data_IF_255194997666
#
_entry.id   IF_255194997666
#
_cell.length_a   1.000
_cell.length_b   1.000
_cell.length_c   1.000
_cell.angle_alpha   90.00
_cell.angle_beta   90.00
_cell.angle_gamma   90.00
#
_symmetry.space_group_name_H-M   'P 1'
#
loop_
_entity.id
_entity.type
_entity.pdbx_description
1 polymer ?
#
# COMPACT_ATOMS: atom_id res chain seq x y z
N UNK A 1 6.69 -17.79 -19.68
CA UNK A 1 7.16 -19.34 -19.33
C UNK A 1 6.57 -19.74 -17.46
N UNK A 2 6.01 -20.49 -17.00
CA UNK A 2 5.52 -20.49 -15.86
C UNK A 2 6.66 -20.37 -14.62
N UNK A 3 6.65 -19.42 -13.60
CA UNK A 3 7.46 -19.66 -12.88
C UNK A 3 7.50 -21.06 -11.99
N UNK A 4 8.57 -21.95 -11.78
CA UNK A 4 8.98 -22.89 -10.96
C UNK A 4 8.49 -23.01 -9.65
N UNK A 5 7.61 -24.02 -9.40
CA UNK A 5 6.71 -24.38 -8.07
C UNK A 5 7.57 -23.85 -6.59
N UNK A 6 9.15 -24.00 -6.97
CA UNK A 6 9.92 -23.33 -5.72
C UNK A 6 10.19 -21.71 -5.81
N UNK A 7 10.30 -21.26 -6.75
CA UNK A 7 9.96 -19.84 -6.87
C UNK A 7 8.71 -19.11 -6.46
N UNK A 8 7.62 -19.64 -6.71
CA UNK A 8 6.33 -19.11 -6.40
C UNK A 8 6.13 -19.85 -4.60
N UNK A 9 6.94 -20.69 -4.61
CA UNK A 9 6.99 -20.82 -2.87
C UNK A 9 7.26 -19.77 -2.44
N UNK A 10 9.09 -19.27 -2.79
CA UNK A 10 9.65 -18.70 -2.04
C UNK A 10 9.24 -16.95 -2.10
N UNK A 11 8.74 -16.86 -3.44
CA UNK A 11 8.02 -15.33 -3.52
C UNK A 11 7.32 -15.17 -2.02
N UNK A 12 5.73 -16.52 -1.83
CA UNK A 12 5.08 -16.38 -1.09
C UNK A 12 5.66 -16.35 0.24
N UNK A 13 6.83 -17.16 0.37
CA UNK A 13 7.62 -16.92 1.96
C UNK A 13 7.93 -15.50 2.36
N UNK A 14 8.61 -14.33 1.20
CA UNK A 14 9.33 -13.12 1.20
C UNK A 14 8.54 -12.67 1.30
N UNK A 15 7.04 -12.25 0.44
CA UNK A 15 6.17 -11.80 0.71
C UNK A 15 5.34 -11.84 2.25
N UNK A 16 5.35 -13.18 2.72
CA UNK A 16 4.63 -13.05 4.13
C UNK A 16 5.46 -12.30 5.21
N UNK A 17 7.00 -13.12 5.15
CA UNK A 17 8.17 -12.15 6.03
C UNK A 17 8.03 -10.80 5.72
N UNK A 18 7.72 -9.92 4.42
CA UNK A 18 7.64 -8.52 4.52
C UNK A 18 6.29 -8.60 5.11
N UNK A 19 5.44 -9.01 5.21
CA UNK A 19 3.95 -8.58 5.52
C UNK A 19 3.96 -8.33 7.56
N UNK A 20 4.80 -10.00 7.97
CA UNK A 20 4.69 -10.01 9.07
C UNK A 20 5.67 -8.98 9.84
N UNK A 21 6.50 -8.32 9.32
CA UNK A 21 7.64 -7.48 10.19
C UNK A 21 7.01 -6.13 9.82
N UNK A 22 6.07 -6.07 8.47
CA UNK A 22 5.09 -4.95 8.78
C UNK A 22 3.90 -4.88 10.24
N UNK A 23 3.29 -5.99 10.16
CA UNK A 23 2.40 -6.13 11.40
C UNK A 23 2.82 -5.41 12.45
N UNK A 24 4.62 -6.24 12.86
CA UNK A 24 4.84 -5.83 14.20
C UNK A 24 5.28 -4.78 14.46
N UNK A 25 5.41 -3.90 13.70
CA UNK A 25 5.97 -2.43 13.26
C UNK A 25 4.92 -1.53 13.89
N UNK A 26 3.48 -1.83 12.88
CA UNK A 26 3.03 -0.92 13.10
C UNK A 26 1.81 -1.32 13.93
N UNK A 27 1.88 -2.31 14.19
CA UNK A 27 0.62 -2.71 14.94
C UNK A 27 1.02 -4.06 15.99
N UNK A 28 1.36 -3.71 16.97
CA UNK A 28 2.59 -4.89 17.85
C UNK A 28 1.60 -5.32 18.74
N UNK A 29 0.12 -4.77 19.04
CA UNK A 29 -0.62 -5.41 19.68
C UNK A 29 -2.08 -5.88 19.47
N UNK A 30 -2.03 -5.66 17.69
CA UNK A 30 -3.17 -6.05 17.53
C UNK A 30 -2.43 -7.83 16.97
N UNK A 31 -3.55 -8.66 16.83
CA UNK A 31 -3.57 -10.07 16.34
C UNK A 31 -3.81 -9.98 14.31
N UNK A 32 -2.15 -9.61 14.29
CA UNK A 32 -2.63 -9.47 12.57
C UNK A 32 -3.31 -10.16 11.60
N UNK A 33 -4.67 -9.75 12.06
CA UNK A 33 -5.67 -10.60 10.72
C UNK A 33 -4.95 -10.38 9.46
N UNK A 34 -3.85 -11.81 9.35
CA UNK A 34 -2.96 -12.13 8.42
C UNK A 34 -3.61 -11.47 6.67
N UNK A 35 -2.92 -11.21 6.04
CA UNK A 35 -2.94 -11.56 4.54
C UNK A 35 -3.64 -12.38 4.24
N UNK A 36 -5.04 -12.95 4.48
CA UNK A 36 -5.60 -13.83 4.55
C UNK A 36 -4.76 -14.72 2.84
N UNK A 37 -4.18 -16.60 3.29
CA UNK A 37 -3.27 -16.52 1.81
C UNK A 37 -4.41 -16.77 0.77
N UNK A 38 -5.71 -17.11 0.94
CA UNK A 38 -6.70 -16.53 -0.79
C UNK A 38 -5.97 -14.83 -1.34
N UNK A 39 -5.26 -14.32 -0.50
CA UNK A 39 -5.37 -12.81 -1.20
C UNK A 39 -4.06 -12.87 -1.69
N UNK A 40 -2.75 -13.83 -1.08
CA UNK A 40 -1.69 -13.77 -2.08
C UNK A 40 -1.63 -14.56 -3.00
N UNK A 41 -2.62 -15.96 -2.92
CA UNK A 41 -2.71 -16.52 -4.30
C UNK A 41 -3.26 -15.67 -5.70
N UNK A 42 -4.23 -15.28 -4.87
CA UNK A 42 -4.48 -14.28 -6.18
C UNK A 42 -3.65 -12.72 -6.47
N UNK A 43 -2.78 -12.53 -6.26
CA UNK A 43 -1.47 -11.30 -6.42
C UNK A 43 -1.04 -12.37 -7.51
N UNK A 44 -0.57 -13.55 -6.81
CA UNK A 44 0.44 -14.62 -7.86
C UNK A 44 0.00 -14.77 -9.03
N UNK A 45 -1.29 -15.51 -9.03
CA UNK A 45 -1.95 -15.40 -10.10
C UNK A 45 -2.04 -14.23 -11.39
N UNK A 46 -2.49 -13.51 -10.55
CA UNK A 46 -1.80 -11.80 -11.56
C UNK A 46 -0.98 -11.71 -12.13
N UNK A 47 0.10 -11.86 -11.21
CA UNK A 47 1.54 -11.33 -11.55
C UNK A 47 2.36 -12.75 -12.82
N UNK A 48 1.53 -13.60 -12.47
CA UNK A 48 2.08 -14.89 -13.60
C UNK A 48 1.19 -14.90 -14.90
N UNK A 49 0.39 -13.80 -15.42
CA UNK A 49 -0.23 -13.51 -16.10
C UNK A 49 0.45 -12.38 -16.63
N UNK A 50 0.85 -11.49 -16.03
CA UNK A 50 1.62 -9.92 -16.34
C UNK A 50 3.72 -10.53 -17.12
N UNK A 51 3.70 -11.74 -15.94
CA UNK A 51 5.06 -11.95 -16.41
C UNK A 51 5.48 -12.99 -18.05
N UNK A 52 4.11 -13.49 -18.35
CA UNK A 52 3.97 -14.64 -19.40
C UNK A 52 4.63 -13.60 -20.71
N UNK A 53 4.58 -11.78 -20.42
CA UNK A 53 4.98 -11.12 -22.05
C UNK A 53 5.98 -11.00 -21.64
N UNK A 54 7.03 -10.88 -20.92
CA UNK A 54 8.23 -10.47 -20.87
C UNK A 54 9.24 -11.81 -20.45
N UNK A 55 9.57 -12.30 -21.43
CA UNK A 55 10.31 -13.72 -20.89
C UNK A 55 11.85 -13.35 -20.46
N UNK A 56 12.50 -12.43 -20.71
CA UNK A 56 13.51 -12.13 -19.71
C UNK A 56 13.52 -11.79 -18.38
N UNK A 57 12.28 -11.29 -17.67
CA UNK A 57 12.40 -11.30 -16.09
C UNK A 57 11.99 -12.18 -15.92
N UNK A 58 11.49 -13.30 -16.18
CA UNK A 58 11.09 -14.88 -15.57
C UNK A 58 12.38 -15.44 -15.13
N UNK A 59 13.81 -15.23 -16.35
CA UNK A 59 14.67 -15.65 -16.14
C UNK A 59 15.62 -15.37 -15.12
N UNK A 60 15.43 -13.69 -14.43
CA UNK A 60 16.42 -13.14 -14.10
C UNK A 60 15.57 -13.48 -12.55
N UNK A 61 14.34 -13.13 -12.52
CA UNK A 61 13.25 -13.70 -11.14
C UNK A 61 14.10 -14.79 -10.51
N UNK A 62 13.93 -16.14 -11.53
CA UNK A 62 14.25 -17.54 -11.37
C UNK A 62 16.26 -17.58 -10.70
N UNK A 63 16.73 -16.81 -11.16
CA UNK A 63 18.42 -16.69 -10.68
C UNK A 63 18.13 -15.97 -9.77
N UNK A 64 17.59 -14.68 -9.39
CA UNK A 64 17.97 -14.14 -8.46
C UNK A 64 16.95 -15.24 -6.96
N UNK A 65 15.98 -15.64 -7.42
CA UNK A 65 15.25 -16.52 -5.88
C UNK A 65 16.10 -17.80 -5.62
N UNK A 66 16.78 -18.45 -6.80
CA UNK A 66 18.39 -19.97 -6.09
C UNK A 66 18.99 -18.49 -5.57
N UNK A 67 19.17 -17.62 -6.00
CA UNK A 67 20.81 -17.01 -5.27
C UNK A 67 20.32 -16.47 -3.71
N UNK A 68 18.58 -15.95 -3.69
CA UNK A 68 18.19 -15.85 -2.23
C UNK A 68 18.49 -17.03 -1.31
N UNK A 69 18.10 -18.19 -1.99
CA UNK A 69 17.92 -19.64 -0.83
C UNK A 69 19.55 -19.90 -0.49
N UNK A 70 20.19 -19.84 -1.49
CA UNK A 70 21.86 -19.90 -0.86
C UNK A 70 22.20 -18.83 0.33
N UNK A 71 21.69 -17.86 -0.01
CA UNK A 71 22.34 -16.80 0.73
C UNK A 71 21.25 -16.86 2.19
N UNK A 72 20.13 -16.96 1.84
CA UNK A 72 18.90 -17.41 3.54
C UNK A 72 19.91 -18.18 4.23
N UNK A 73 20.76 -19.28 3.97
CA UNK A 73 21.16 -20.15 5.13
C UNK A 73 23.15 -19.54 5.44
N UNK A 74 23.24 -18.45 5.26
CA UNK A 74 24.85 -18.18 5.23
C UNK A 74 24.58 -16.38 6.12
N UNK A 75 24.28 -16.25 7.28
CA UNK A 75 24.66 -15.03 7.90
C UNK A 75 25.71 -13.82 7.24
N UNK A 76 26.58 -14.59 6.76
CA UNK A 76 27.82 -13.48 6.37
C UNK A 76 27.48 -12.33 5.78
N UNK A 77 26.76 -12.85 4.63
CA UNK A 77 26.41 -11.93 3.32
C UNK A 77 25.00 -11.36 3.46
N UNK A 78 24.58 -10.66 4.75
CA UNK A 78 23.44 -9.61 4.87
C UNK A 78 23.23 -8.70 3.52
N UNK A 79 24.36 -7.70 3.10
CA UNK A 79 24.16 -6.95 2.56
C UNK A 79 23.61 -7.33 0.96
N UNK A 80 24.32 -8.49 0.60
CA UNK A 80 24.43 -9.04 -0.36
C UNK A 80 22.23 -9.34 -1.03
N UNK A 81 21.62 -10.08 0.50
CA UNK A 81 20.52 -10.51 0.80
C UNK A 81 19.81 -9.11 0.39
N UNK A 82 19.95 -8.53 1.21
CA UNK A 82 18.96 -6.70 0.85
C UNK A 82 18.69 -6.83 -0.26
N UNK A 83 20.03 -6.51 -1.28
CA UNK A 83 19.98 -6.27 -2.30
C UNK A 83 19.28 -7.27 -3.60
N UNK A 84 19.18 -8.61 -3.30
CA UNK A 84 18.44 -9.77 -4.16
C UNK A 84 16.96 -9.47 -3.53
N UNK A 85 17.31 -9.34 -2.42
CA UNK A 85 15.44 -9.40 -1.89
C UNK A 85 14.70 -7.42 -2.80
N UNK A 86 15.62 -6.59 -2.74
CA UNK A 86 15.30 -5.49 -3.14
C UNK A 86 14.58 -5.15 -5.02
N UNK A 87 15.85 -6.03 -5.63
CA UNK A 87 15.47 -6.30 -7.19
C UNK A 87 14.35 -7.75 -7.51
N UNK A 88 14.16 -8.60 -6.88
CA UNK A 88 13.12 -9.38 -6.72
C UNK A 88 11.88 -8.65 -6.86
N UNK A 89 11.70 -7.80 -5.34
CA UNK A 89 10.33 -6.79 -5.43
C UNK A 89 10.70 -6.05 -6.61
N UNK A 90 11.49 -5.50 -7.43
CA UNK A 90 11.21 -4.73 -8.27
C UNK A 90 11.30 -5.27 -9.52
N UNK A 91 11.26 -6.35 -9.64
CA UNK A 91 10.69 -7.34 -10.88
C UNK A 91 9.28 -7.44 -10.84
N UNK A 92 8.59 -7.82 -9.52
CA UNK A 92 7.67 -7.80 -9.13
C UNK A 92 6.59 -7.02 -9.03
N UNK A 93 7.29 -5.53 -9.49
CA UNK A 93 6.62 -4.52 -9.79
C UNK A 93 6.72 -3.85 -8.59
N UNK A 94 7.28 -3.82 -7.43
CA UNK A 94 7.03 -3.09 -6.00
C UNK A 94 8.32 -1.83 -6.68
N UNK A 95 7.54 -0.93 -6.35
CA UNK A 95 8.73 0.12 -7.01
C UNK A 95 9.38 0.13 -5.81
N UNK A 96 10.55 0.05 -5.57
CA UNK A 96 11.85 0.74 -4.63
C UNK A 96 12.34 1.93 -4.68
N UNK A 97 12.59 2.72 -5.68
CA UNK A 97 12.98 3.76 -6.22
C UNK A 97 12.91 4.76 -4.86
N UNK A 98 13.40 5.45 -4.71
CA UNK A 98 13.54 6.71 -3.73
C UNK A 98 12.93 8.25 -4.53
N UNK A 99 11.53 7.51 -5.27
CA UNK A 99 10.91 8.83 -5.22
C UNK A 99 10.36 9.52 -3.59
N UNK A 100 11.23 10.32 -3.52
CA UNK A 100 11.21 11.39 -2.38
C UNK A 100 10.03 12.01 -3.06
N UNK A 101 8.71 11.64 -2.52
CA UNK A 101 7.23 12.77 -2.72
C UNK A 101 7.38 14.33 -2.91
N UNK A 102 7.38 14.67 -3.76
CA UNK A 102 7.44 16.31 -4.02
C UNK A 102 6.41 17.22 -3.13
N UNK A 103 5.33 16.04 -3.10
CA UNK A 103 4.02 16.56 -2.92
C UNK A 103 3.66 16.16 -1.54
N UNK A 104 3.28 16.32 -0.10
CA UNK A 104 3.21 15.61 0.71
C UNK A 104 1.53 16.15 0.69
N UNK A 105 0.77 15.04 1.61
CA UNK A 105 -0.48 15.46 1.65
C UNK A 105 -1.41 16.63 2.63
N UNK A 106 -2.16 17.36 2.03
CA UNK A 106 -2.59 18.49 2.70
C UNK A 106 -3.44 18.32 3.89
N UNK A 107 -2.76 18.82 5.09
CA UNK A 107 -3.69 18.33 6.42
C UNK A 107 -4.35 19.68 7.22
N UNK A 108 -5.21 19.65 7.37
CA UNK A 108 -6.31 20.80 8.05
C UNK A 108 -6.99 20.70 9.34
N UNK A 109 -7.26 21.45 10.16
CA UNK A 109 -8.20 20.97 11.28
C UNK A 109 -9.45 20.94 10.54
N UNK A 110 -10.33 20.14 10.74
CA UNK A 110 -12.00 19.49 10.76
C UNK A 110 -12.59 20.86 10.71
N UNK A 111 -12.75 21.96 12.25
CA UNK A 111 -13.41 23.01 12.37
C UNK A 111 -13.07 24.44 11.47
N UNK A 112 -11.53 24.40 10.68
CA UNK A 112 -11.52 24.97 9.50
C UNK A 112 -13.01 25.14 8.33
N UNK A 113 -13.31 24.08 8.29
CA UNK A 113 -14.11 23.49 7.25
C UNK A 113 -15.40 23.67 7.24
N UNK A 114 -16.22 23.84 5.73
CA UNK A 114 -17.51 23.78 5.91
C UNK A 114 -17.65 22.79 5.18
N UNK A 115 -18.65 22.00 5.83
CA UNK A 115 -19.23 20.25 5.89
C UNK A 115 -20.47 20.53 5.36
N UNK A 116 -20.82 19.92 4.39
CA UNK A 116 -22.49 19.25 3.82
C UNK A 116 -22.72 17.94 3.34
N UNK A 117 -23.76 17.50 3.20
CA UNK A 117 -24.32 16.32 2.83
C UNK A 117 -24.71 16.29 1.66
N UNK A 118 -24.51 15.40 1.02
CA UNK A 118 -25.20 15.24 -0.70
C UNK A 118 -25.27 13.75 -1.06
N UNK A 119 -26.54 13.24 -1.83
CA UNK A 119 -26.42 12.03 -2.24
C UNK A 119 -25.76 11.55 -3.30
N UNK A 120 -25.26 10.49 -3.26
CA UNK A 120 -24.16 9.70 -4.15
C UNK A 120 -24.63 7.98 -4.26
N UNK A 121 -25.07 7.81 -5.75
CA UNK A 121 -25.80 6.27 -5.59
C UNK A 121 -26.52 5.62 -4.43
N UNK A 122 -27.42 6.30 -4.25
CA UNK A 122 -28.74 5.57 -3.25
C UNK A 122 -28.12 6.44 -1.96
N UNK A 123 -27.20 6.83 -1.18
CA UNK A 123 -26.85 7.14 -0.13
C UNK A 123 -25.96 8.96 -0.03
N UNK A 124 -26.62 9.21 1.65
CA UNK A 124 -26.17 10.30 1.93
C UNK A 124 -24.46 9.75 2.02
N UNK A 125 -23.56 10.93 1.44
CA UNK A 125 -22.35 11.15 2.26
C UNK A 125 -22.24 12.84 2.47
N UNK A 126 -21.20 12.37 3.07
CA UNK A 126 -20.37 13.46 3.96
C UNK A 126 -19.79 14.45 2.78
N UNK A 127 -19.53 15.52 2.60
CA UNK A 127 -18.85 16.67 1.51
C UNK A 127 -17.95 17.82 2.47
N UNK A 128 -16.90 17.91 2.04
CA UNK A 128 -16.51 19.37 2.48
C UNK A 128 -16.04 20.87 1.52
N UNK A 129 -15.82 21.85 1.48
CA UNK A 129 -15.47 22.56 1.08
C UNK A 129 -14.23 23.08 1.06
N UNK A 130 -13.17 23.08 0.36
CA UNK A 130 -11.67 23.44 0.66
C UNK A 130 -11.03 24.08 -1.07
N UNK A 131 -10.28 25.00 -0.14
CA UNK A 131 -10.07 26.03 -1.67
C UNK A 131 -10.96 25.92 -3.05
N UNK A 132 -12.15 26.46 -3.20
CA UNK A 132 -13.24 26.64 -3.72
C UNK A 132 -13.05 24.89 -4.33
N UNK A 133 -12.78 23.93 -3.68
CA UNK A 133 -12.78 22.35 -4.45
C UNK A 133 -14.04 21.99 -3.16
N UNK A 134 -14.58 20.79 -3.83
CA UNK A 134 -15.80 20.08 -3.60
C UNK A 134 -15.24 18.45 -3.13
N UNK A 135 -14.75 17.94 -1.82
CA UNK A 135 -14.18 16.73 -1.33
C UNK A 135 -15.49 15.89 -0.99
N UNK A 136 -15.17 14.96 -1.02
CA UNK A 136 -16.17 14.06 -0.14
C UNK A 136 -15.28 13.13 0.48
N UNK A 137 -16.10 12.65 1.90
CA UNK A 137 -15.30 11.60 2.79
C UNK A 137 -15.43 10.56 1.89
N UNK A 138 -13.83 9.84 2.31
CA UNK A 138 -13.94 8.42 1.39
C UNK A 138 -13.63 7.54 2.81
N UNK A 139 -12.70 7.42 4.03
CA UNK A 139 -12.61 6.92 5.26
C UNK A 139 -12.58 8.23 6.19
N UNK A 140 -13.03 7.54 7.21
CA UNK A 140 -12.40 7.69 8.65
C UNK A 140 -11.61 6.81 9.80
N UNK A 141 -10.72 7.36 10.47
CA UNK A 141 -9.80 6.60 11.13
C UNK A 141 -9.82 6.89 12.83
N UNK A 142 -9.83 6.39 13.70
CA UNK A 142 -9.57 7.01 14.78
C UNK A 142 -8.28 7.35 15.39
N UNK A 143 -7.83 8.36 16.27
CA UNK A 143 -6.64 8.89 16.49
C UNK A 143 -5.74 7.76 16.12
N UNK A 144 -6.26 6.62 17.14
CA UNK A 144 -5.07 5.42 17.69
C UNK A 144 -4.49 4.81 16.34
N UNK A 145 -5.38 4.96 14.77
CA UNK A 145 -4.91 4.81 13.56
C UNK A 145 -3.93 6.17 12.91
N UNK A 146 -3.80 6.75 13.72
CA UNK A 146 -2.98 7.75 13.16
C UNK A 146 -2.15 7.83 11.74
N UNK A 147 -1.26 6.78 12.09
CA UNK A 147 0.19 6.37 11.48
C UNK A 147 -0.84 5.75 10.23
N UNK A 148 -1.83 5.19 10.04
CA UNK A 148 -2.10 4.68 9.38
C UNK A 148 -3.12 5.06 8.34
N UNK A 149 -3.51 6.37 9.01
CA UNK A 149 -4.07 7.60 8.13
C UNK A 149 -3.18 8.56 7.03
N UNK A 150 -2.31 8.51 7.52
CA UNK A 150 -1.13 9.46 7.17
C UNK A 150 -0.07 8.76 5.98
N UNK A 151 0.10 7.14 6.39
CA UNK A 151 0.32 6.48 5.30
C UNK A 151 -0.46 6.58 4.17
N UNK A 152 -2.08 6.23 4.24
CA UNK A 152 -2.67 6.11 3.58
C UNK A 152 -3.29 7.46 2.15
N UNK A 153 -2.89 8.68 3.39
CA UNK A 153 -3.19 9.73 2.88
C UNK A 153 -1.69 9.70 1.60
N UNK A 154 -0.69 9.88 1.96
CA UNK A 154 0.06 9.74 1.84
C UNK A 154 0.16 9.32 0.31
N UNK A 155 0.26 7.52 0.61
CA UNK A 155 -0.19 6.90 -0.89
C UNK A 155 -1.00 7.27 -2.47
N UNK A 156 -1.88 7.96 -1.74
CA UNK A 156 -2.70 8.69 -2.64
C UNK A 156 -2.47 10.15 -3.00
N UNK A 157 -1.52 10.68 -2.15
CA UNK A 157 -0.96 11.91 -2.60
C UNK A 157 0.35 11.23 -3.86
N UNK A 158 1.02 10.25 -3.60
CA UNK A 158 2.50 10.14 -4.29
C UNK A 158 1.91 9.74 -5.75
N UNK A 159 0.18 8.87 -5.62
CA UNK A 159 -0.34 8.64 -6.93
C UNK A 159 -1.08 10.35 -7.43
N UNK A 160 -1.07 11.09 -7.28
CA UNK A 160 -1.30 12.15 -8.12
C UNK A 160 -3.23 12.56 -7.64
N UNK A 161 -3.61 12.16 -6.28
CA UNK A 161 -4.68 11.66 -6.53
C UNK A 161 -5.34 13.13 -5.59
N UNK A 162 -6.03 14.33 -5.78
CA UNK A 162 -6.06 15.02 -5.05
C UNK A 162 -6.84 14.82 -3.81
N UNK A 163 -6.49 14.94 -2.76
CA UNK A 163 -6.37 14.63 -1.34
C UNK A 163 -6.36 15.92 -0.20
N UNK A 164 -7.39 15.58 0.89
CA UNK A 164 -7.18 16.75 1.98
C UNK A 164 -7.67 15.40 3.06
N UNK A 165 -6.30 15.64 4.25
CA UNK A 165 -6.26 14.91 5.81
C UNK A 165 -6.98 16.16 6.45
N UNK A 166 -8.08 15.65 7.17
CA UNK A 166 -8.67 16.58 8.45
C UNK A 166 -8.33 15.41 9.47
N UNK A 167 -8.00 16.00 10.67
CA UNK A 167 -8.15 15.94 11.88
C UNK A 167 -8.81 16.86 12.86
N UNK A 168 -9.24 15.71 14.05
CA UNK A 168 -10.08 16.34 14.78
C UNK A 168 -9.91 15.74 16.29
N UNK A 169 -10.67 16.12 17.09
CA UNK A 169 -10.18 15.53 18.40
C UNK A 169 -10.16 13.92 18.43
N UNK A 170 -11.04 13.67 18.42
CA UNK A 170 -11.60 12.07 18.26
C UNK A 170 -10.76 11.42 16.75
N UNK A 171 -10.89 12.04 15.84
CA UNK A 171 -10.59 11.21 14.46
C UNK A 171 -9.61 11.99 13.40
N UNK A 172 -9.58 11.09 12.29
CA UNK A 172 -9.02 11.74 10.94
C UNK A 172 -9.84 11.16 9.96
N UNK A 173 -10.12 12.13 8.60
CA UNK A 173 -11.02 11.86 7.54
C UNK A 173 -10.07 12.20 6.50
N UNK A 174 -9.70 11.18 5.70
CA UNK A 174 -9.46 11.24 4.29
C UNK A 174 -10.64 11.94 3.04
N UNK A 175 -10.19 13.27 2.82
CA UNK A 175 -10.98 13.38 1.33
C UNK A 175 -10.58 13.75 0.27
N UNK A 176 -11.23 13.49 -0.48
CA UNK A 176 -10.97 13.42 -2.25
C UNK A 176 -12.15 14.15 -2.94
N UNK A 177 -11.12 14.97 -3.68
CA UNK A 177 -12.00 15.58 -4.94
C UNK A 177 -12.98 14.95 -5.51
N UNK A 178 -14.39 15.34 -5.65
CA UNK A 178 -15.49 14.71 -5.77
C UNK A 178 -15.34 14.82 -7.47
N UNK A 179 -14.33 15.33 -8.12
CA UNK A 179 -14.23 15.84 -9.94
C UNK A 179 -13.20 14.54 -10.17
N UNK A 180 -12.73 13.62 -8.69
CA UNK A 180 -11.58 12.91 -9.16
C UNK A 180 -12.50 11.32 -9.74
N UNK A 181 -11.81 11.05 -10.57
CA UNK A 181 -12.05 9.58 -11.31
C UNK A 181 -12.02 8.39 -9.60
N UNK A 182 -11.23 8.92 -8.90
CA UNK A 182 -10.49 7.89 -7.62
C UNK A 182 -12.07 8.27 -6.55
N UNK A 183 -12.29 9.26 -6.55
CA UNK A 183 -13.43 9.24 -5.76
C UNK A 183 -14.45 8.38 -5.79
N UNK A 184 -14.86 8.08 -6.94
CA UNK A 184 -16.01 6.99 -7.50
C UNK A 184 -15.80 5.80 -7.58
N UNK A 185 -14.44 5.45 -7.39
CA UNK A 185 -13.72 4.26 -7.36
C UNK A 185 -13.58 3.71 -5.78
N UNK A 186 -13.14 4.37 -5.22
CA UNK A 186 -12.91 4.24 -3.80
C UNK A 186 -14.25 4.20 -2.43
N UNK A 187 -15.53 4.74 -2.95
CA UNK A 187 -16.51 4.90 -2.48
C UNK A 187 -17.73 3.37 -2.49
N UNK A 188 -17.32 3.38 -3.56
CA UNK A 188 -17.93 1.93 -4.17
C UNK A 188 -16.63 0.50 -3.52
N UNK A 189 -15.58 0.61 -3.63
CA UNK A 189 -14.94 -0.55 -2.57
C UNK A 189 -15.41 -0.76 -1.29
N UNK A 190 -14.80 -2.41 -1.53
CA UNK A 190 -15.41 -3.00 0.08
C UNK A 190 -14.41 -2.42 0.82
N UNK A 191 -14.56 -2.02 2.11
CA UNK A 191 -13.86 -0.50 2.93
C UNK A 191 -12.40 -1.72 3.54
N UNK A 192 -12.47 -2.96 3.59
CA UNK A 192 -11.41 -4.25 3.49
C UNK A 192 -10.35 -4.29 2.35
N UNK A 193 -11.08 -3.95 1.44
CA UNK A 193 -10.25 -4.22 -0.11
C UNK A 193 -9.24 -2.96 -0.06
N UNK A 194 -9.69 -1.97 0.20
CA UNK A 194 -9.10 -0.08 0.72
C UNK A 194 -8.10 -0.54 1.79
N UNK A 195 -8.37 -1.13 2.70
CA UNK A 195 -7.59 -1.20 4.04
C UNK A 195 -6.11 -2.38 3.29
N UNK A 196 -6.35 -3.26 2.63
CA UNK A 196 -5.35 -4.08 2.48
C UNK A 196 -4.85 -3.70 1.17
N UNK A 197 -5.04 -3.47 0.02
CA UNK A 197 -4.25 -2.10 -0.96
C UNK A 197 -3.44 -1.68 -0.23
N UNK A 198 -3.77 -0.27 0.85
CA UNK A 198 -3.45 0.58 1.21
C UNK A 198 -1.97 0.53 2.35
N UNK A 199 -2.38 -0.68 2.98
CA UNK A 199 -1.48 -1.03 4.23
C UNK A 199 -0.11 -1.75 3.04
N UNK A 200 -0.53 -2.76 2.15
CA UNK A 200 0.43 -2.84 0.95
C UNK A 200 1.29 -1.88 0.53
N UNK A 201 0.33 -0.72 0.10
CA UNK A 201 1.47 0.03 -0.43
C UNK A 201 2.43 1.09 0.29
N UNK A 202 1.72 1.12 1.62
CA UNK A 202 2.18 1.98 2.38
C UNK A 202 3.69 1.06 3.26
N UNK A 203 3.47 0.20 3.23
CA UNK A 203 4.61 -1.00 3.75
C UNK A 203 5.46 -1.23 2.94
N UNK A 204 4.89 -1.04 1.54
CA UNK A 204 6.48 -1.13 0.33
C UNK A 204 6.97 0.15 0.45
N UNK A 205 6.59 1.11 0.20
CA UNK A 205 7.48 2.72 0.72
C UNK A 205 7.97 2.57 1.90
N UNK A 206 7.73 2.19 2.97
CA UNK A 206 8.36 2.53 4.26
C UNK A 206 9.80 2.00 4.38
N UNK A 207 9.71 0.54 3.97
CA UNK A 207 11.00 0.09 4.64
C UNK A 207 12.36 0.63 3.50
N UNK A 208 12.38 1.41 3.16
CA UNK A 208 13.21 2.66 2.54
C UNK A 208 13.68 3.04 3.26
N UNK A 209 13.32 3.92 4.90
CA UNK A 209 13.66 4.76 5.50
C UNK A 209 14.14 4.48 6.81
N UNK A 210 14.22 2.96 7.08
CA UNK A 210 14.83 2.69 8.22
C UNK A 210 16.53 2.33 8.22
N UNK A 211 16.76 2.86 7.44
CA UNK A 211 18.74 2.38 7.33
C UNK A 211 19.35 3.36 7.14
N UNK A 212 18.95 4.54 7.59
CA UNK A 212 20.21 5.37 7.70
C UNK A 212 20.41 5.51 9.33
#
# INVERSE_FOLDING_TARGET
MSLSPLAQYCIRKLLRQSTDNLAQLFMPNSRAAGLSEMSLDKILSNWSCQLNSEGSETVELELLLKLYQQFEKAPAHSANLIEIKRRILQILGFQTSPILPTEFPTIIKLGSTQQFSFFYKGRIQTGMRYQNELFGAVKTFSLTHRLQAYQNAWALSVAKVPIVLTFSTSELVIWINLQSPTYAVLVHQNPAVFSTVLTLNSALHKRKFARE
#
